data_IF_178380131503
#
_entry.id   IF_178380131503
#
_cell.length_a   1.000
_cell.length_b   1.000
_cell.length_c   1.000
_cell.angle_alpha   90.00
_cell.angle_beta   90.00
_cell.angle_gamma   90.00
#
_symmetry.space_group_name_H-M   'P 1'
#
loop_
_entity.id
_entity.type
_entity.pdbx_description
1 polymer ?
#
# COMPACT_ATOMS: atom_id res chain seq x y z
N UNK A 1 -10.24 -13.58 -19.47
CA UNK A 1 -10.19 -13.02 -17.75
C UNK A 1 -8.99 -12.20 -17.82
N UNK A 2 -9.12 -10.31 -17.72
CA UNK A 2 -8.54 -9.86 -18.12
C UNK A 2 -8.90 -8.43 -17.39
N UNK A 3 -8.84 -8.58 -15.83
CA UNK A 3 -9.23 -7.33 -15.01
C UNK A 3 -8.40 -7.22 -13.38
N UNK A 4 -6.69 -7.42 -13.99
CA UNK A 4 -5.96 -7.15 -12.65
C UNK A 4 -4.79 -6.07 -13.11
N UNK A 5 -4.77 -5.42 -14.57
CA UNK A 5 -3.46 -5.28 -15.11
C UNK A 5 -3.81 -3.65 -15.34
N UNK A 6 -4.46 -2.81 -15.28
CA UNK A 6 -4.77 -1.24 -15.04
C UNK A 6 -4.59 -0.55 -14.32
N UNK A 7 -4.26 -0.70 -12.86
CA UNK A 7 -3.88 -0.19 -11.68
C UNK A 7 -2.74 0.14 -11.47
N UNK A 8 -1.64 -0.08 -12.75
CA UNK A 8 -0.16 0.26 -12.16
C UNK A 8 0.29 1.73 -12.91
N UNK A 9 -0.47 1.85 -14.32
CA UNK A 9 0.32 2.60 -15.28
C UNK A 9 -0.19 4.49 -14.87
N UNK A 10 -1.00 4.63 -14.37
CA UNK A 10 -1.87 5.85 -13.50
C UNK A 10 -0.87 6.38 -12.41
N UNK A 11 -0.50 5.44 -11.78
CA UNK A 11 0.78 5.81 -10.37
C UNK A 11 1.77 5.90 -10.72
N UNK A 12 2.82 4.80 -11.58
CA UNK A 12 3.93 5.36 -12.20
C UNK A 12 4.09 6.64 -12.64
N UNK A 13 3.30 7.54 -13.86
CA UNK A 13 3.28 8.57 -14.27
C UNK A 13 3.05 9.44 -13.35
N UNK A 14 2.37 9.84 -12.18
CA UNK A 14 2.71 10.70 -11.13
C UNK A 14 4.00 10.58 -10.59
N UNK A 15 4.22 9.40 -10.16
CA UNK A 15 5.88 9.04 -9.69
C UNK A 15 7.17 9.74 -10.38
N UNK A 16 6.93 9.49 -12.08
CA UNK A 16 7.80 10.75 -12.99
C UNK A 16 7.67 11.94 -13.01
N UNK A 17 6.91 12.01 -12.24
CA UNK A 17 6.51 13.64 -11.81
C UNK A 17 7.39 14.45 -10.82
N UNK A 18 7.68 13.72 -9.84
CA UNK A 18 8.52 14.09 -8.49
C UNK A 18 9.44 14.45 -9.02
N UNK A 19 10.51 15.06 -7.87
CA UNK A 19 11.78 15.31 -8.24
C UNK A 19 12.78 13.92 -7.95
N UNK A 20 13.72 13.26 -7.81
CA UNK A 20 14.25 12.43 -7.54
C UNK A 20 14.44 12.07 -6.01
N UNK A 21 14.13 13.15 -5.49
CA UNK A 21 14.21 12.82 -4.05
C UNK A 21 12.72 12.93 -3.15
N UNK A 22 12.16 13.02 -3.66
CA UNK A 22 10.76 13.07 -3.35
C UNK A 22 10.08 11.35 -3.77
N UNK A 23 10.68 10.76 -5.09
CA UNK A 23 10.15 9.39 -5.46
C UNK A 23 10.97 8.69 -4.39
N UNK A 24 12.38 8.75 -4.31
CA UNK A 24 12.96 7.99 -2.78
C UNK A 24 12.15 7.73 -1.25
N UNK A 25 11.69 9.40 -1.33
CA UNK A 25 11.00 9.39 0.11
C UNK A 25 9.41 8.65 -0.18
N UNK A 26 8.85 8.68 -1.20
CA UNK A 26 7.57 8.04 -1.91
C UNK A 26 7.86 6.51 -1.23
N UNK A 27 9.04 6.15 -1.82
CA UNK A 27 9.33 4.65 -2.42
C UNK A 27 9.40 4.05 -0.59
N UNK A 28 10.19 4.97 0.32
CA UNK A 28 10.31 4.29 1.63
C UNK A 28 9.56 4.42 2.54
N UNK A 29 8.20 5.43 2.38
CA UNK A 29 7.46 5.49 2.99
C UNK A 29 6.39 4.72 2.92
N UNK A 30 5.83 4.17 1.02
CA UNK A 30 5.46 3.42 0.74
C UNK A 30 5.73 1.52 1.70
N UNK A 31 7.03 1.61 2.00
CA UNK A 31 8.14 0.51 1.97
C UNK A 31 7.71 0.27 3.66
N UNK A 32 7.81 1.48 4.53
CA UNK A 32 7.65 1.17 6.08
C UNK A 32 6.24 1.14 6.12
N UNK A 33 5.64 1.43 5.66
CA UNK A 33 4.11 1.41 5.83
C UNK A 33 3.75 -0.46 5.51
N UNK A 34 3.95 -0.91 4.30
CA UNK A 34 3.70 -2.25 3.91
C UNK A 34 4.02 -3.24 5.18
N UNK A 35 5.24 -2.92 5.64
CA UNK A 35 5.94 -3.38 6.44
C UNK A 35 4.94 -3.45 8.03
N UNK A 36 4.41 -2.08 8.32
CA UNK A 36 4.14 -2.02 9.61
C UNK A 36 2.09 -2.74 9.53
N UNK A 37 1.84 -2.70 8.13
CA UNK A 37 0.72 -3.48 8.09
C UNK A 37 0.70 -4.78 8.17
N UNK A 38 1.70 -5.45 7.88
CA UNK A 38 2.10 -6.91 7.64
C UNK A 38 2.11 -7.17 9.02
N UNK A 39 2.89 -6.92 9.65
CA UNK A 39 3.19 -6.86 10.88
C UNK A 39 1.93 -6.88 11.99
N UNK A 40 0.87 -5.72 11.87
CA UNK A 40 -0.45 -5.45 12.39
C UNK A 40 -1.32 -7.35 11.92
N UNK A 41 -1.08 -7.27 10.60
CA UNK A 41 -1.67 -8.59 10.15
C UNK A 41 -0.91 -9.64 10.87
N UNK A 42 -0.14 -10.10 10.92
CA UNK A 42 0.72 -10.85 11.72
C UNK A 42 0.13 -11.34 13.06
N UNK A 43 0.26 -10.10 13.58
CA UNK A 43 -0.36 -10.20 15.04
C UNK A 43 -1.68 -10.33 15.58
N UNK A 44 -2.71 -10.62 14.50
CA UNK A 44 -3.96 -10.46 14.48
C UNK A 44 -4.42 -9.08 14.95
N UNK A 45 -3.92 -7.65 14.66
CA UNK A 45 -4.78 -6.62 14.54
C UNK A 45 -5.10 -5.96 13.75
N UNK A 46 -6.31 -5.37 14.30
CA UNK A 46 -7.08 -4.45 12.80
C UNK A 46 -6.15 -3.19 12.92
N UNK A 47 -6.25 -2.50 11.56
CA UNK A 47 -5.60 -1.81 11.43
C UNK A 47 -6.57 -0.08 10.76
N UNK A 48 -6.70 0.34 11.10
CA UNK A 48 -7.49 1.57 11.14
C UNK A 48 -7.72 2.86 9.37
N UNK A 49 -8.02 2.78 8.37
CA UNK A 49 -7.88 3.80 7.04
C UNK A 49 -9.21 4.30 7.45
N UNK A 50 -8.48 5.88 6.67
CA UNK A 50 -10.05 6.97 5.82
C UNK A 50 -9.98 5.93 4.68
N UNK A 51 -11.15 5.90 4.26
CA UNK A 51 -11.96 5.88 2.77
C UNK A 51 -13.19 6.29 2.96
N UNK A 52 -13.39 7.23 1.71
CA UNK A 52 -14.74 7.75 1.28
C UNK A 52 -15.39 8.43 1.99
N UNK A 53 -14.52 9.34 2.85
CA UNK A 53 -15.28 10.39 4.26
C UNK A 53 -15.38 9.83 5.36
N UNK A 54 -14.96 8.36 5.57
CA UNK A 54 -15.53 7.41 6.90
C UNK A 54 -13.71 7.35 7.61
N UNK A 55 -13.98 6.66 8.80
CA UNK A 55 -13.01 5.76 9.30
C UNK A 55 -13.55 4.38 9.23
N UNK A 56 -12.50 3.48 8.74
CA UNK A 56 -12.86 1.94 8.54
C UNK A 56 -11.54 1.26 8.86
N UNK A 57 -12.78 0.68 10.04
CA UNK A 57 -11.70 -0.69 10.60
C UNK A 57 -11.64 -1.90 9.77
N UNK A 58 -10.67 -2.44 9.52
CA UNK A 58 -9.83 -2.96 8.66
C UNK A 58 -9.57 -4.27 9.89
N UNK A 59 -10.06 -5.71 9.70
CA UNK A 59 -9.63 -6.82 10.36
C UNK A 59 -8.85 -7.05 9.99
N UNK A 60 -7.46 -7.94 10.29
CA UNK A 60 -6.51 -8.27 10.31
C UNK A 60 -6.31 -9.90 8.83
N UNK A 61 -7.76 -10.45 9.08
CA UNK A 61 -8.06 -11.48 7.94
C UNK A 61 -8.38 -10.69 6.82
N UNK A 62 -8.96 -9.60 6.54
CA UNK A 62 -9.22 -8.69 5.14
C UNK A 62 -7.89 -8.26 4.97
N UNK A 63 -6.75 -8.30 5.79
CA UNK A 63 -5.80 -7.65 5.39
C UNK A 63 -4.66 -8.62 4.29
N UNK A 64 -4.52 -8.11 3.07
CA UNK A 64 -3.79 -9.23 2.07
C UNK A 64 -2.25 -9.16 2.61
N UNK A 65 -1.53 -10.88 2.81
CA UNK A 65 -0.33 -10.52 2.79
C UNK A 65 0.49 -9.74 2.27
N UNK A 66 1.41 -8.96 2.53
CA UNK A 66 2.48 -8.56 1.80
C UNK A 66 3.31 -9.43 0.81
N UNK A 67 3.15 -9.29 -0.14
CA UNK A 67 3.80 -9.64 -1.88
C UNK A 67 4.92 -9.45 -1.90
N UNK A 68 5.73 -10.34 -1.38
CA UNK A 68 7.26 -10.42 -1.39
C UNK A 68 8.30 -10.12 -3.14
N UNK A 69 6.95 -10.56 -3.59
CA UNK A 69 8.01 -11.01 -5.32
C UNK A 69 7.79 -9.79 -5.92
N UNK A 70 7.47 -8.49 -5.43
CA UNK A 70 8.13 -7.60 -5.90
C UNK A 70 8.83 -6.69 -6.02
N UNK A 71 9.59 -7.20 -4.96
CA UNK A 71 10.94 -6.10 -4.60
C UNK A 71 12.83 -6.55 -5.61
#
# INVERSE_FOLDING_TARGET
MEADYHMNDAANNELSRLSPEAQVALIAAREAVSRAIERHRRMGESIVIWRDGKVVIVPPEEIPPRDLAAQ
#
